data_IF_502964124111
#
_entry.id   IF_502964124111
#
_cell.length_a   1.000
_cell.length_b   1.000
_cell.length_c   1.000
_cell.angle_alpha   90.00
_cell.angle_beta   90.00
_cell.angle_gamma   90.00
#
_symmetry.space_group_name_H-M   'P 1'
#
loop_
_entity.id
_entity.type
_entity.pdbx_description
1 polymer ?
#
# COMPACT_ATOMS: atom_id res chain seq x y z
N UNK A 1 3.85 -15.14 -10.87
CA UNK A 1 3.18 -13.87 -9.55
C UNK A 1 4.85 -13.84 -9.04
N UNK A 2 4.72 -12.47 -9.18
CA UNK A 2 6.08 -12.14 -9.05
C UNK A 2 6.73 -10.86 -7.59
N UNK A 3 5.51 -9.86 -7.44
CA UNK A 3 4.77 -9.35 -6.07
C UNK A 3 3.13 -9.91 -6.00
N UNK A 4 3.32 -9.56 -4.83
CA UNK A 4 1.90 -9.90 -4.03
C UNK A 4 1.84 -8.44 -3.19
N UNK A 5 0.70 -7.68 -2.95
CA UNK A 5 0.52 -6.58 -2.31
C UNK A 5 -0.90 -6.79 -1.64
N UNK A 6 -0.82 -5.92 -0.71
CA UNK A 6 -2.01 -6.36 0.21
C UNK A 6 -1.84 -4.41 0.30
N UNK A 7 -3.52 -4.20 0.52
CA UNK A 7 -3.94 -3.10 0.17
C UNK A 7 -4.95 -2.52 1.51
N UNK A 8 -4.55 -1.94 2.15
CA UNK A 8 -5.62 -2.05 3.53
C UNK A 8 -5.45 -0.57 4.33
N UNK A 9 -7.04 -0.12 4.81
CA UNK A 9 -7.15 0.83 5.56
C UNK A 9 -8.28 1.08 5.89
N UNK A 10 -8.78 2.04 6.52
CA UNK A 10 -10.25 2.21 7.25
C UNK A 10 -11.22 2.59 6.04
N UNK A 11 -12.61 2.27 6.08
CA UNK A 11 -13.13 3.00 4.93
C UNK A 11 -14.03 4.22 4.93
N UNK A 12 -13.82 5.29 6.36
CA UNK A 12 -13.89 6.75 6.36
C UNK A 12 -12.70 7.17 6.87
N UNK A 13 -11.23 6.43 6.48
CA UNK A 13 -10.24 7.08 6.30
C UNK A 13 -9.38 7.56 5.07
N UNK A 14 -8.61 8.30 4.72
CA UNK A 14 -8.40 8.48 3.47
C UNK A 14 -6.79 7.53 3.64
N UNK A 15 -6.07 7.11 4.67
CA UNK A 15 -4.98 6.82 4.88
C UNK A 15 -5.10 5.04 4.51
N UNK A 16 -4.55 4.85 3.53
CA UNK A 16 -4.23 4.07 3.03
C UNK A 16 -2.85 3.01 3.30
N UNK A 17 -2.43 2.10 3.62
CA UNK A 17 -1.31 1.22 3.73
C UNK A 17 -1.43 0.46 2.68
N UNK A 18 0.05 0.17 2.02
CA UNK A 18 0.44 -1.26 1.21
C UNK A 18 1.70 -1.75 1.62
N UNK A 19 1.52 -2.92 1.58
CA UNK A 19 2.59 -3.97 1.98
C UNK A 19 2.88 -5.13 1.40
N UNK A 20 3.89 -5.21 1.01
CA UNK A 20 4.41 -6.65 0.94
C UNK A 20 3.88 -7.37 1.23
N UNK A 21 3.34 -8.88 0.57
CA UNK A 21 3.25 -10.06 1.17
C UNK A 21 3.50 -11.15 0.42
N UNK A 22 4.50 -11.02 -0.92
CA UNK A 22 5.16 -11.75 -1.67
C UNK A 22 5.95 -11.33 -1.88
N UNK A 23 7.28 -11.14 -2.20
CA UNK A 23 8.28 -10.62 -3.26
C UNK A 23 9.42 -11.81 -3.52
N UNK A 24 9.53 -12.11 -4.97
CA UNK A 24 10.22 -13.02 -4.90
C UNK A 24 11.62 -12.81 -4.90
N UNK A 25 12.01 -11.37 -5.24
CA UNK A 25 13.38 -10.81 -5.47
C UNK A 25 13.59 -9.87 -4.50
N UNK A 26 13.05 -10.40 -3.40
CA UNK A 26 13.42 -9.46 -1.70
C UNK A 26 13.01 -9.25 -0.85
N UNK A 27 12.81 -8.42 0.33
CA UNK A 27 12.25 -8.34 1.71
C UNK A 27 10.40 -8.51 1.35
N UNK A 28 9.88 -8.46 2.40
CA UNK A 28 8.08 -7.85 2.35
C UNK A 28 8.02 -7.21 2.99
N UNK A 29 8.88 -6.47 4.07
CA UNK A 29 8.72 -5.44 5.45
C UNK A 29 8.74 -4.37 4.68
N UNK A 30 8.43 -4.31 3.82
CA UNK A 30 8.13 -2.66 3.11
C UNK A 30 6.18 -2.56 3.16
N UNK A 31 6.42 -1.29 3.78
CA UNK A 31 5.19 -0.68 4.08
C UNK A 31 4.90 1.15 3.37
N UNK A 32 4.37 1.13 2.27
CA UNK A 32 4.13 2.36 1.76
C UNK A 32 3.02 3.52 1.88
N UNK A 33 3.20 4.26 2.67
CA UNK A 33 1.87 5.22 3.19
C UNK A 33 1.25 5.97 2.22
N UNK A 34 -0.04 6.21 2.23
CA UNK A 34 -0.56 6.99 0.65
C UNK A 34 -2.30 7.67 1.47
N UNK A 35 -2.84 8.24 0.71
CA UNK A 35 -4.00 9.06 1.16
C UNK A 35 -4.33 8.39 -0.31
N UNK A 36 -5.56 7.97 -0.34
CA UNK A 36 -6.89 8.06 -1.32
C UNK A 36 -7.52 9.21 -1.39
N UNK A 37 -7.71 9.85 -2.30
CA UNK A 37 -8.86 11.19 -2.52
C UNK A 37 -9.71 11.39 -3.79
N UNK A 38 -10.54 11.99 -3.98
CA UNK A 38 -11.59 12.04 -5.11
C UNK A 38 -10.26 11.70 -6.96
N UNK A 39 -9.39 12.03 -6.80
CA UNK A 39 -8.99 12.71 -8.06
C UNK A 39 -7.27 10.94 -7.92
N UNK A 40 -7.09 10.20 -7.31
CA UNK A 40 -6.74 9.01 -6.76
C UNK A 40 -5.67 8.90 -5.66
N UNK A 41 -4.61 8.51 -5.66
CA UNK A 41 -3.84 8.24 -4.40
C UNK A 41 -2.63 8.66 -5.06
N UNK A 42 -2.32 9.58 -3.39
CA UNK A 42 -0.84 10.41 -3.25
C UNK A 42 -0.04 9.26 -2.48
N UNK A 43 1.03 9.39 -2.61
CA UNK A 43 2.19 8.66 -1.42
C UNK A 43 2.17 10.07 -0.56
N UNK A 44 2.47 9.52 0.86
CA UNK A 44 2.75 10.36 1.91
C UNK A 44 3.87 10.38 2.35
N UNK A 45 4.84 11.83 1.94
CA UNK A 45 6.41 11.42 2.22
C UNK A 45 7.01 11.68 3.21
#
# INVERSE_FOLDING_TARGET
MDLVLSFEGDRHARLRLVRGVKNRYGTTDEVGCFELHDEGITGLA
#
